data_IF_946134508851
#
_entry.id   IF_946134508851
#
_cell.length_a   1.000
_cell.length_b   1.000
_cell.length_c   1.000
_cell.angle_alpha   90.00
_cell.angle_beta   90.00
_cell.angle_gamma   90.00
#
_symmetry.space_group_name_H-M   'P 1'
#
loop_
_entity.id
_entity.type
_entity.pdbx_description
1 polymer ?
#
# COMPACT_ATOMS: atom_id res chain seq x y z
N UNK A 1 -18.30 -10.61 22.92
CA UNK A 1 -18.48 -11.91 22.10
C UNK A 1 -17.60 -11.03 21.06
N UNK A 2 -16.52 -11.51 20.64
CA UNK A 2 -15.25 -10.71 19.22
C UNK A 2 -16.31 -11.52 17.99
N UNK A 3 -16.63 -10.51 17.55
CA UNK A 3 -16.87 -10.91 16.17
C UNK A 3 -15.86 -11.44 15.11
N UNK A 4 -15.90 -12.70 14.94
CA UNK A 4 -14.35 -13.81 14.19
C UNK A 4 -15.14 -13.56 13.22
N UNK A 5 -14.62 -12.33 12.58
CA UNK A 5 -15.15 -12.15 11.11
C UNK A 5 -14.49 -12.99 10.22
N UNK A 6 -15.24 -14.01 8.80
CA UNK A 6 -14.54 -15.10 7.64
C UNK A 6 -12.86 -14.27 7.41
N UNK A 7 -12.23 -15.08 7.35
CA UNK A 7 -11.17 -14.58 6.59
C UNK A 7 -11.78 -13.78 5.15
N UNK A 8 -11.04 -12.93 4.45
CA UNK A 8 -11.27 -12.54 3.28
C UNK A 8 -12.68 -11.92 3.08
N UNK A 9 -13.03 -10.92 4.39
CA UNK A 9 -14.20 -10.51 3.98
C UNK A 9 -13.91 -9.44 4.57
N UNK A 10 -13.98 -7.79 3.21
CA UNK A 10 -13.51 -6.73 3.01
C UNK A 10 -15.40 -6.13 3.21
N UNK A 11 -14.89 -4.68 3.46
CA UNK A 11 -16.08 -3.88 3.08
C UNK A 11 -15.85 -2.84 2.34
N UNK A 12 -14.25 -2.09 2.33
CA UNK A 12 -13.61 -0.95 1.94
C UNK A 12 -12.51 -1.19 0.77
N UNK A 13 -12.41 -0.63 -0.52
CA UNK A 13 -11.26 -0.58 -0.74
C UNK A 13 -10.56 0.52 -1.26
N UNK A 14 -9.00 0.46 -1.22
CA UNK A 14 -8.56 2.53 -0.96
C UNK A 14 -7.80 2.02 -2.46
N UNK A 15 -8.09 2.84 -3.48
CA UNK A 15 -7.32 2.84 -4.41
C UNK A 15 -6.60 4.11 -4.74
N UNK A 16 -5.43 4.22 -5.99
CA UNK A 16 -5.31 5.74 -6.29
C UNK A 16 -5.13 5.45 -8.05
N UNK A 17 -5.57 6.46 -8.42
CA UNK A 17 -5.48 6.50 -9.88
C UNK A 17 -3.73 6.52 -10.66
N UNK A 18 -4.35 6.22 -11.93
CA UNK A 18 -3.14 6.16 -12.48
C UNK A 18 -2.82 7.51 -12.75
N UNK A 19 -1.26 7.79 -12.38
CA UNK A 19 -0.50 9.38 -12.46
C UNK A 19 -0.22 9.83 -13.78
N UNK A 20 -0.31 11.06 -15.17
CA UNK A 20 0.08 11.24 -16.57
C UNK A 20 1.58 10.63 -16.35
N UNK A 21 2.81 10.58 -15.31
CA UNK A 21 3.55 10.43 -15.15
C UNK A 21 3.99 8.85 -15.80
N UNK A 22 2.76 7.91 -15.34
CA UNK A 22 3.18 6.39 -15.25
C UNK A 22 3.78 5.67 -16.55
N UNK A 23 4.93 5.04 -15.95
CA UNK A 23 5.38 4.33 -17.41
C UNK A 23 6.70 5.09 -17.57
N UNK A 24 6.67 6.77 -17.11
CA UNK A 24 8.12 7.00 -17.14
C UNK A 24 8.83 6.74 -16.23
N UNK A 25 9.97 5.91 -16.51
CA UNK A 25 10.64 5.52 -15.77
C UNK A 25 11.75 6.39 -14.95
N UNK A 26 11.83 6.66 -13.56
CA UNK A 26 13.21 7.93 -12.83
C UNK A 26 14.36 7.28 -13.55
N UNK A 27 14.66 6.05 -13.89
CA UNK A 27 16.13 5.25 -14.31
C UNK A 27 15.69 4.33 -15.67
N UNK A 28 16.41 5.12 -16.43
CA UNK A 28 16.86 4.86 -17.97
C UNK A 28 17.13 2.97 -18.30
N UNK A 29 16.36 2.22 -17.68
CA UNK A 29 16.41 1.10 -18.67
C UNK A 29 15.37 1.24 -19.56
N UNK A 30 15.40 0.37 -20.73
CA UNK A 30 14.89 0.15 -21.95
C UNK A 30 13.42 -0.66 -21.39
N UNK A 31 12.51 1.01 -21.19
CA UNK A 31 11.12 0.63 -20.83
C UNK A 31 9.99 0.25 -21.99
N UNK A 32 9.87 -0.90 -21.59
CA UNK A 32 8.57 -1.46 -22.34
C UNK A 32 7.66 0.01 -22.48
N UNK A 33 7.14 0.03 -23.82
CA UNK A 33 6.40 1.24 -24.34
C UNK A 33 5.13 0.82 -23.39
N UNK A 34 4.89 1.52 -22.08
CA UNK A 34 3.42 1.71 -21.53
C UNK A 34 2.39 2.53 -22.11
N UNK A 35 1.14 1.85 -22.68
CA UNK A 35 0.24 2.44 -23.15
C UNK A 35 -0.80 2.85 -21.57
N UNK A 36 -0.97 4.72 -21.47
CA UNK A 36 -1.27 5.25 -20.57
C UNK A 36 -2.55 5.03 -20.30
N UNK A 37 -3.56 5.10 -21.84
CA UNK A 37 -5.12 5.08 -21.51
C UNK A 37 -5.30 3.94 -21.56
N UNK A 38 -4.43 2.53 -22.31
CA UNK A 38 -4.70 1.23 -21.21
C UNK A 38 -4.97 1.21 -20.16
N UNK A 39 -3.55 1.60 -19.44
CA UNK A 39 -3.77 1.57 -17.89
C UNK A 39 -4.81 1.91 -17.13
N UNK A 40 -5.45 3.33 -17.72
CA UNK A 40 -6.27 3.91 -16.82
C UNK A 40 -7.55 3.33 -17.09
N UNK A 41 -7.63 2.77 -18.35
CA UNK A 41 -8.93 1.62 -18.70
C UNK A 41 -8.63 0.81 -17.88
N UNK A 42 -7.67 -0.29 -17.63
CA UNK A 42 -7.58 -1.35 -16.77
C UNK A 42 -7.80 -0.91 -15.12
N UNK A 43 -7.10 -0.01 -15.01
CA UNK A 43 -7.34 0.55 -13.88
C UNK A 43 -9.33 0.95 -13.20
N UNK A 44 -9.81 1.40 -14.60
CA UNK A 44 -11.43 1.77 -14.49
C UNK A 44 -12.18 0.52 -14.44
N UNK A 45 -11.70 -0.70 -14.83
CA UNK A 45 -12.40 -1.95 -15.28
C UNK A 45 -12.25 -2.47 -13.51
N UNK A 46 -11.02 -2.61 -13.06
CA UNK A 46 -10.61 -3.37 -11.62
C UNK A 46 -11.29 -2.29 -11.09
N UNK A 47 -11.46 -1.14 -10.49
CA UNK A 47 -12.62 -0.21 -9.91
C UNK A 47 -14.18 -0.53 -9.91
N UNK A 48 -14.29 -0.62 -11.38
CA UNK A 48 -15.89 -0.81 -11.56
C UNK A 48 -15.98 -2.13 -10.86
N UNK A 49 -15.10 -3.28 -11.38
CA UNK A 49 -15.51 -4.61 -10.61
C UNK A 49 -16.08 -4.80 -9.21
N UNK A 50 -14.73 -4.13 -8.20
CA UNK A 50 -14.91 -4.35 -7.21
C UNK A 50 -15.58 -3.52 -6.50
N UNK A 51 -16.56 -2.36 -7.19
CA UNK A 51 -17.71 -1.35 -6.33
C UNK A 51 -19.05 -2.74 -7.06
N UNK A 52 -19.19 -2.87 -8.23
CA UNK A 52 -20.11 -3.38 -8.97
C UNK A 52 -20.16 -4.88 -8.65
N UNK A 53 -19.51 -5.41 -8.86
CA UNK A 53 -19.58 -7.27 -8.43
C UNK A 53 -19.17 -7.47 -7.00
N UNK A 54 -18.25 -7.35 -6.93
CA UNK A 54 -17.49 -6.96 -5.20
C UNK A 54 -18.51 -6.78 -4.18
N UNK A 55 -19.15 -5.40 -4.30
CA UNK A 55 -19.59 -4.50 -4.09
C UNK A 55 -18.86 -3.65 -2.67
N UNK A 56 -17.79 -3.64 -2.93
CA UNK A 56 -16.98 -2.87 -1.71
C UNK A 56 -17.08 -1.15 -1.96
N UNK A 57 -17.25 -0.46 -0.52
CA UNK A 57 -16.94 0.47 -1.12
C UNK A 57 -15.52 1.30 -1.18
N UNK A 58 -15.42 1.76 -2.60
CA UNK A 58 -14.46 2.39 -3.20
C UNK A 58 -13.87 3.59 -2.52
N UNK A 59 -12.45 4.02 -1.73
CA UNK A 59 -12.17 5.32 -1.73
C UNK A 59 -11.43 5.48 -2.87
N UNK A 60 -11.36 6.49 -3.54
CA UNK A 60 -10.24 6.82 -4.52
C UNK A 60 -9.13 8.45 -3.80
N UNK A 61 -8.23 7.85 -4.25
CA UNK A 61 -6.91 8.77 -3.69
C UNK A 61 -6.79 9.20 -5.44
N UNK A 62 -6.97 10.78 -5.37
CA UNK A 62 -6.49 11.19 -6.71
C UNK A 62 -4.85 10.60 -6.77
N UNK A 63 -4.29 10.81 -8.41
CA UNK A 63 -3.11 10.49 -8.49
C UNK A 63 -2.38 11.97 -8.14
N UNK A 64 -1.14 11.77 -8.22
CA UNK A 64 0.09 13.07 -8.29
C UNK A 64 0.81 12.46 -9.56
N UNK A 65 0.91 13.75 -9.92
CA UNK A 65 1.69 13.49 -11.52
C UNK A 65 3.20 13.31 -11.61
N UNK A 66 3.73 13.90 -10.10
CA UNK A 66 4.87 13.44 -9.45
C UNK A 66 5.40 12.51 -9.03
N UNK A 67 4.68 11.55 -8.82
CA UNK A 67 5.05 10.16 -8.42
C UNK A 67 4.45 8.71 -9.16
N UNK A 68 5.24 8.64 -10.22
CA UNK A 68 4.88 7.97 -11.03
C UNK A 68 4.29 6.44 -10.36
N UNK A 69 4.79 6.21 -9.52
CA UNK A 69 4.67 5.07 -9.06
C UNK A 69 3.52 4.61 -7.60
N UNK A 70 2.63 6.26 -7.76
CA UNK A 70 1.74 6.34 -6.59
C UNK A 70 0.53 5.04 -6.49
N UNK A 71 0.42 4.91 -7.93
CA UNK A 71 -0.53 4.10 -7.70
C UNK A 71 -0.51 2.38 -6.90
N UNK A 72 0.66 1.82 -6.78
CA UNK A 72 1.08 0.95 -5.95
C UNK A 72 0.48 1.20 -4.46
N UNK A 73 -0.44 1.78 -4.31
CA UNK A 73 -0.99 2.07 -2.90
C UNK A 73 -0.58 0.87 -2.08
N UNK A 74 -0.60 -0.37 -2.59
CA UNK A 74 -0.52 -1.23 -1.11
C UNK A 74 0.96 -1.58 -0.53
N UNK A 75 1.92 -1.49 -1.02
CA UNK A 75 3.22 -1.04 -0.51
C UNK A 75 3.52 -0.43 0.74
N UNK A 76 2.44 1.21 0.70
CA UNK A 76 2.29 2.21 2.08
C UNK A 76 1.68 1.76 3.11
N UNK A 77 0.74 0.66 3.20
CA UNK A 77 -0.02 0.14 4.20
C UNK A 77 -0.44 -1.05 4.19
N UNK A 78 -0.29 -2.06 5.26
CA UNK A 78 -0.76 -3.28 5.55
C UNK A 78 -1.84 -2.96 6.60
N UNK A 79 -2.87 -3.99 6.48
CA UNK A 79 -4.42 -3.65 7.10
C UNK A 79 -4.42 -5.00 7.69
N UNK A 80 -5.09 -4.78 9.08
CA UNK A 80 -5.45 -6.05 9.84
C UNK A 80 -6.34 -5.75 11.02
N UNK A 81 -7.50 -6.02 10.50
CA UNK A 81 -8.76 -5.84 11.85
C UNK A 81 -8.98 -4.26 11.26
N UNK A 82 -8.61 -3.67 12.52
CA UNK A 82 -9.08 -2.50 13.01
C UNK A 82 -8.17 -1.93 12.99
N UNK A 83 -6.74 -2.33 12.94
CA UNK A 83 -5.23 -1.65 12.89
C UNK A 83 -4.26 -1.62 11.53
N UNK A 84 -3.99 -0.83 11.16
CA UNK A 84 -3.26 0.04 9.92
C UNK A 84 -1.74 0.28 10.38
N UNK A 85 -0.69 -0.42 9.73
CA UNK A 85 0.70 -0.35 9.47
C UNK A 85 0.76 0.44 8.46
N UNK A 86 1.08 1.90 8.56
CA UNK A 86 1.48 2.80 7.29
C UNK A 86 3.33 2.26 7.10
N UNK A 87 3.69 1.85 6.28
CA UNK A 87 5.26 1.38 6.09
C UNK A 87 5.87 2.68 5.66
N UNK A 88 7.03 1.74 5.42
CA UNK A 88 8.28 2.75 4.91
C UNK A 88 9.01 2.27 4.17
N UNK A 89 8.20 2.67 2.53
CA UNK A 89 9.42 2.53 1.63
C UNK A 89 10.46 3.03 1.12
N UNK A 90 10.99 1.93 0.47
CA UNK A 90 12.57 2.19 0.01
C UNK A 90 12.74 3.28 -0.48
N UNK A 91 12.04 3.57 -1.60
CA UNK A 91 12.36 5.09 -2.45
C UNK A 91 11.54 5.97 -1.41
N UNK A 92 12.77 7.20 -1.16
CA UNK A 92 12.04 8.45 -0.30
C UNK A 92 10.82 9.03 -1.21
N UNK A 93 10.99 9.19 -2.48
CA UNK A 93 9.85 9.75 -2.81
C UNK A 93 8.63 9.64 -2.68
N UNK A 94 8.26 7.88 -2.61
CA UNK A 94 7.19 7.47 -2.60
C UNK A 94 6.60 7.72 -0.90
N UNK A 95 7.22 8.25 -0.22
CA UNK A 95 7.20 8.26 1.36
C UNK A 95 5.97 9.14 1.74
N UNK A 96 6.38 10.41 0.17
CA UNK A 96 5.40 11.66 0.61
C UNK A 96 3.87 10.90 0.29
N UNK A 97 3.86 9.85 -0.23
CA UNK A 97 2.02 8.90 -0.34
C UNK A 97 1.76 8.49 0.75
N UNK A 98 2.43 8.61 1.90
CA UNK A 98 1.81 7.99 3.11
C UNK A 98 0.99 8.79 3.88
N UNK A 99 1.56 10.12 3.19
CA UNK A 99 0.46 11.34 4.22
C UNK A 99 -1.03 11.04 3.40
N UNK A 100 -1.58 10.95 2.26
CA UNK A 100 -2.82 10.82 1.83
C UNK A 100 -3.15 9.30 1.97
N UNK A 101 -2.30 8.12 1.98
CA UNK A 101 -2.98 6.81 3.00
C UNK A 101 -3.53 7.03 4.11
N UNK A 102 -2.67 8.06 4.80
CA UNK A 102 -3.03 7.83 6.49
C UNK A 102 -4.34 9.26 6.81
N UNK A 103 -4.60 10.34 5.85
CA UNK A 103 -5.80 10.21 6.06
C UNK A 103 -6.95 10.00 5.47
N UNK A 104 -6.95 9.24 5.15
CA UNK A 104 -8.19 8.06 4.56
C UNK A 104 -8.31 6.89 5.59
N UNK A 105 -6.66 6.63 5.69
CA UNK A 105 -6.76 5.57 7.22
C UNK A 105 -7.85 6.01 8.58
N UNK A 106 -7.50 7.24 8.66
CA UNK A 106 -8.06 7.92 9.95
C UNK A 106 -9.58 8.17 9.19
N UNK A 107 -9.96 8.52 8.29
CA UNK A 107 -11.45 8.64 8.09
C UNK A 107 -12.14 7.06 8.40
N UNK A 108 -11.50 6.18 8.01
CA UNK A 108 -11.88 4.50 8.28
C UNK A 108 -12.15 4.61 9.77
N UNK A 109 -11.56 5.48 10.68
CA UNK A 109 -11.40 5.32 12.13
C UNK A 109 -10.68 3.98 12.31
N UNK A 110 -9.82 3.61 11.79
CA UNK A 110 -8.63 2.62 11.84
C UNK A 110 -7.41 3.09 12.82
N UNK A 111 -6.55 2.24 13.86
CA UNK A 111 -5.74 2.99 14.70
C UNK A 111 -4.96 2.95 13.46
N UNK A 112 -4.05 3.91 13.60
CA UNK A 112 -2.88 4.26 12.66
C UNK A 112 -2.01 3.88 13.76
N UNK A 113 -1.01 2.92 12.69
CA UNK A 113 0.50 2.99 13.37
C UNK A 113 1.86 3.40 11.96
N UNK A 114 2.58 4.23 12.87
CA UNK A 114 3.79 4.80 11.36
C UNK A 114 4.84 3.58 12.06
N UNK A 115 5.82 3.35 10.64
CA UNK A 115 6.87 2.76 11.11
C UNK A 115 8.03 3.60 10.78
N UNK A 116 8.35 3.96 12.45
CA UNK A 116 9.33 5.28 12.60
C UNK A 116 10.58 5.35 12.17
N UNK A 117 10.97 6.64 11.86
CA UNK A 117 12.41 6.49 11.97
C UNK A 117 13.52 6.20 13.09
N UNK A 118 13.62 4.89 12.66
CA UNK A 118 15.18 4.70 13.96
C UNK A 118 16.41 5.89 14.00
N UNK A 119 16.36 6.82 15.17
CA UNK A 119 17.65 7.20 15.64
C UNK A 119 18.27 5.94 15.76
N UNK A 120 19.25 6.30 15.09
CA UNK A 120 20.91 5.62 15.07
C UNK A 120 21.66 4.91 13.89
N UNK A 121 21.51 5.58 12.84
CA UNK A 121 22.68 5.64 11.65
C UNK A 121 22.49 4.12 10.68
N UNK A 122 21.68 3.19 11.41
CA UNK A 122 21.28 2.06 10.53
C UNK A 122 20.89 2.07 9.67
N UNK A 123 20.56 2.56 8.63
CA UNK A 123 19.42 2.82 7.76
C UNK A 123 17.57 2.71 7.64
N UNK A 124 17.57 2.17 8.75
CA UNK A 124 15.96 2.79 9.30
C UNK A 124 15.21 1.81 8.81
N UNK A 125 14.23 1.21 9.07
CA UNK A 125 12.94 -0.01 9.02
C UNK A 125 12.73 0.53 7.34
N UNK A 126 12.64 -0.71 6.55
CA UNK A 126 12.14 -0.65 5.59
C UNK A 126 10.94 -1.73 4.83
N UNK A 127 9.69 -1.29 4.31
CA UNK A 127 8.72 -2.71 4.44
C UNK A 127 8.09 -2.07 3.09
N UNK A 128 7.93 -2.54 2.13
CA UNK A 128 6.80 -2.77 1.32
C UNK A 128 5.39 -3.65 1.54
N UNK A 129 4.15 -3.27 1.22
CA UNK A 129 3.36 -4.19 1.76
C UNK A 129 2.84 -5.25 0.24
N UNK A 130 3.50 -5.02 -0.99
CA UNK A 130 3.58 -6.34 -1.57
C UNK A 130 4.98 -7.04 -1.03
N UNK A 131 5.65 -7.14 -0.32
CA UNK A 131 5.98 -8.38 -0.13
C UNK A 131 5.78 -9.25 1.61
N UNK A 132 4.33 -8.35 1.80
CA UNK A 132 3.80 -8.78 3.13
C UNK A 132 2.30 -9.91 2.40
N UNK A 133 2.20 -11.07 3.09
CA UNK A 133 1.35 -12.24 2.75
C UNK A 133 0.32 -12.02 3.99
N UNK A 134 -0.86 -11.96 3.99
CA UNK A 134 -1.33 -12.67 5.25
C UNK A 134 -2.24 -13.72 5.20
N UNK A 135 -1.85 -15.04 5.51
CA UNK A 135 -2.92 -16.01 5.71
C UNK A 135 -4.46 -16.32 6.10
N UNK A 136 -4.65 -15.02 7.50
CA UNK A 136 -5.69 -14.94 7.63
C UNK A 136 -5.50 -15.41 9.54
N UNK A 137 -4.16 -16.47 9.20
CA UNK A 137 -3.59 -16.87 10.79
C UNK A 137 -2.09 -16.26 11.18
N UNK A 138 -1.26 -16.01 9.90
CA UNK A 138 0.18 -15.76 10.05
C UNK A 138 0.41 -14.68 8.84
N UNK A 139 1.52 -13.72 8.99
CA UNK A 139 1.71 -13.43 8.36
C UNK A 139 3.42 -13.49 7.81
N UNK A 140 3.48 -14.24 6.39
CA UNK A 140 5.03 -13.49 5.56
C UNK A 140 5.44 -13.04 5.05
N UNK A 141 6.32 -12.37 5.60
CA UNK A 141 7.35 -10.83 4.88
C UNK A 141 8.17 -11.65 4.12
N UNK A 142 8.44 -10.96 3.06
CA UNK A 142 9.78 -11.38 2.02
C UNK A 142 11.14 -10.13 2.93
N UNK A 143 11.67 -10.97 3.13
CA UNK A 143 13.23 -9.84 3.06
C UNK A 143 13.62 -9.79 1.47
N UNK A 144 13.52 -8.00 1.23
CA UNK A 144 14.29 -8.23 -0.48
C UNK A 144 14.82 -6.53 -0.28
N UNK A 145 15.33 -6.52 -1.07
CA UNK A 145 15.72 -4.90 -1.79
C UNK A 145 14.87 -3.81 -0.98
N UNK A 146 13.81 -4.45 -1.08
CA UNK A 146 13.15 -2.70 -0.39
C UNK A 146 12.72 -3.00 1.00
N UNK A 147 12.34 -4.30 1.09
CA UNK A 147 11.80 -4.82 2.58
C UNK A 147 13.13 -5.08 3.54
N UNK A 148 13.62 -4.98 4.62
CA UNK A 148 14.77 -5.32 5.47
C UNK A 148 14.32 -6.26 6.84
N UNK A 149 14.82 -6.70 7.52
CA UNK A 149 14.72 -7.45 9.13
C UNK A 149 14.09 -6.33 9.85
N UNK A 150 14.32 -5.04 10.04
CA UNK A 150 13.72 -4.25 10.97
C UNK A 150 12.16 -4.00 10.38
N UNK A 151 12.03 -4.09 9.06
CA UNK A 151 10.64 -3.98 8.66
C UNK A 151 9.87 -5.05 9.11
N UNK A 152 10.48 -5.70 9.19
CA UNK A 152 9.72 -7.06 9.56
C UNK A 152 9.51 -7.27 10.72
N UNK A 153 10.14 -6.78 11.69
CA UNK A 153 10.22 -6.78 13.12
C UNK A 153 8.76 -5.82 13.57
N UNK A 154 9.11 -4.96 12.69
CA UNK A 154 7.66 -3.97 13.19
C UNK A 154 6.52 -4.17 12.90
N UNK A 155 6.84 -4.84 12.00
CA UNK A 155 4.88 -5.24 11.31
C UNK A 155 4.54 -6.25 12.08
N UNK A 156 5.76 -7.64 12.57
CA UNK A 156 5.85 -8.40 13.87
C UNK A 156 5.32 -7.34 15.69
N UNK A 157 5.51 -6.60 15.86
CA UNK A 157 5.65 -5.71 16.38
C UNK A 157 3.94 -5.34 16.62
N UNK A 158 3.75 -4.82 15.27
CA UNK A 158 2.39 -3.79 15.08
C UNK A 158 0.92 -4.91 15.14
N UNK A 159 1.26 -6.01 14.87
CA UNK A 159 0.23 -6.97 14.92
C UNK A 159 -0.39 -8.49 15.69
N UNK A 160 0.47 -8.26 17.05
CA UNK A 160 0.67 -8.78 18.27
C UNK A 160 -0.55 -9.50 18.52
#
# INVERSE_FOLDING_TARGET
MANIYPYGCFTHAVVRSIPESFGKSAEGGEGFQTDLAKAQRQMGVLTGALRQKVGLQLIEIPAVSELPESWRIEDIAVIQGDTALITRPFKQQRRAEAEAVRRVLNELKLTVVEMGDEEGGSGGATLEGSDVLFTGKEFFVGISKHTNHRGAEVLADTFK
#
